data_IF_238804951019
#
_entry.id   IF_238804951019
#
_cell.length_a   1.000
_cell.length_b   1.000
_cell.length_c   1.000
_cell.angle_alpha   90.00
_cell.angle_beta   90.00
_cell.angle_gamma   90.00
#
_symmetry.space_group_name_H-M   'P 1'
#
loop_
_entity.id
_entity.type
_entity.pdbx_description
1 polymer ?
#
# COMPACT_ATOMS: atom_id res chain seq x y z
N UNK A 1 -42.32 7.54 -36.96
CA UNK A 1 -40.34 8.03 -37.29
C UNK A 1 -40.02 7.89 -35.38
N UNK A 2 -39.69 6.85 -35.17
CA UNK A 2 -38.75 6.67 -33.73
C UNK A 2 -37.90 6.24 -33.57
N UNK A 3 -36.74 7.23 -33.34
CA UNK A 3 -35.00 6.62 -33.68
C UNK A 3 -34.92 6.19 -31.86
N UNK A 4 -34.85 5.12 -31.82
CA UNK A 4 -33.78 5.15 -30.41
C UNK A 4 -32.81 5.41 -30.41
N UNK A 5 -32.04 5.71 -29.57
CA UNK A 5 -30.19 6.28 -29.58
C UNK A 5 -29.90 4.82 -29.19
N UNK A 6 -28.45 4.50 -29.77
CA UNK A 6 -27.61 3.38 -29.26
C UNK A 6 -26.98 3.68 -27.78
N UNK A 7 -27.56 2.62 -26.97
CA UNK A 7 -27.47 2.65 -25.40
C UNK A 7 -25.39 2.75 -25.81
N UNK A 8 -25.05 3.69 -24.51
CA UNK A 8 -23.50 3.56 -24.65
C UNK A 8 -23.20 2.49 -23.55
N UNK A 9 -22.48 1.49 -24.05
CA UNK A 9 -22.20 0.16 -23.53
C UNK A 9 -20.97 0.52 -22.94
N UNK A 10 -21.38 0.94 -21.33
CA UNK A 10 -20.23 1.08 -20.06
C UNK A 10 -20.17 -0.50 -20.09
N UNK A 11 -18.56 -0.33 -20.16
CA UNK A 11 -18.08 -2.24 -19.82
C UNK A 11 -17.46 -1.95 -18.24
N UNK A 12 -18.22 -2.65 -17.77
CA UNK A 12 -18.42 -2.83 -16.24
C UNK A 12 -17.53 -4.47 -16.56
N UNK A 13 -16.46 -4.43 -15.38
CA UNK A 13 -15.38 -5.84 -15.43
C UNK A 13 -16.35 -6.65 -14.24
N UNK A 14 -16.85 -5.61 -13.31
CA UNK A 14 -17.52 -6.17 -12.69
C UNK A 14 -18.44 -6.77 -12.13
N UNK A 15 -19.31 -6.56 -13.12
CA UNK A 15 -20.73 -7.56 -13.86
C UNK A 15 -20.54 -8.15 -14.99
N UNK A 16 -19.69 -8.62 -15.58
CA UNK A 16 -18.98 -9.56 -16.34
C UNK A 16 -18.16 -10.66 -15.81
N UNK A 17 -18.60 -11.31 -15.17
CA UNK A 17 -17.78 -12.41 -14.75
C UNK A 17 -17.15 -13.42 -16.11
N UNK A 18 -16.51 -13.81 -16.71
CA UNK A 18 -16.14 -14.64 -17.70
C UNK A 18 -16.71 -15.89 -17.64
N UNK A 19 -17.24 -16.54 -18.91
CA UNK A 19 -17.76 -17.55 -18.78
C UNK A 19 -16.42 -19.03 -17.99
N UNK A 20 -16.76 -19.45 -17.40
CA UNK A 20 -15.96 -21.39 -17.01
C UNK A 20 -14.71 -21.59 -17.93
N UNK A 21 -13.71 -21.60 -17.99
CA UNK A 21 -13.27 -21.98 -19.37
C UNK A 21 -13.44 -23.89 -19.46
N UNK A 22 -14.15 -23.59 -20.63
CA UNK A 22 -14.31 -25.28 -21.32
C UNK A 22 -12.86 -25.72 -21.96
N UNK A 23 -12.41 -26.49 -21.19
CA UNK A 23 -11.05 -27.25 -21.76
C UNK A 23 -10.09 -26.29 -22.63
N UNK A 24 -8.56 -26.83 -22.31
CA UNK A 24 -7.51 -25.93 -22.99
C UNK A 24 -7.59 -26.10 -24.34
N UNK A 25 -7.65 -24.96 -25.32
CA UNK A 25 -7.01 -25.63 -26.46
C UNK A 25 -5.30 -26.05 -26.98
N UNK A 26 -5.12 -26.29 -27.87
CA UNK A 26 -4.05 -27.23 -27.94
C UNK A 26 -2.89 -25.52 -27.75
N UNK A 27 -1.76 -25.85 -26.97
CA UNK A 27 -1.00 -25.08 -26.88
C UNK A 27 -0.01 -24.33 -27.83
N UNK A 28 -0.70 -23.23 -28.23
CA UNK A 28 -0.37 -22.15 -28.60
C UNK A 28 0.99 -21.87 -27.84
N UNK A 29 2.34 -21.27 -28.51
CA UNK A 29 3.34 -21.00 -28.08
C UNK A 29 3.27 -19.82 -27.05
N UNK A 30 3.45 -20.07 -26.20
CA UNK A 30 3.57 -18.57 -25.03
C UNK A 30 4.18 -17.62 -25.92
N UNK A 31 3.44 -16.64 -26.06
CA UNK A 31 4.05 -15.22 -26.55
C UNK A 31 3.63 -14.85 -25.36
N UNK A 32 4.92 -13.78 -24.90
CA UNK A 32 5.50 -13.00 -24.15
C UNK A 32 4.15 -12.72 -23.59
N UNK A 33 4.02 -12.52 -22.58
CA UNK A 33 2.36 -11.94 -21.83
C UNK A 33 2.48 -10.26 -22.49
N UNK A 34 1.24 -10.10 -22.99
CA UNK A 34 0.90 -8.36 -23.31
C UNK A 34 0.50 -8.30 -22.09
N UNK A 35 1.29 -6.61 -21.81
CA UNK A 35 0.83 -6.47 -20.71
C UNK A 35 -0.19 -5.40 -20.67
N UNK A 36 -1.68 -6.08 -20.52
CA UNK A 36 -2.59 -5.92 -21.16
C UNK A 36 -3.68 -4.43 -19.86
N UNK A 37 -2.75 -4.13 -18.90
CA UNK A 37 -3.04 -3.07 -17.65
C UNK A 37 -2.03 -2.39 -16.98
N UNK A 38 -2.04 -1.25 -17.25
CA UNK A 38 -1.08 -0.76 -16.01
C UNK A 38 -1.34 -0.72 -14.20
N UNK A 39 -0.38 -1.15 -13.46
CA UNK A 39 -0.25 -2.03 -12.63
C UNK A 39 -0.09 -0.79 -11.46
N UNK A 40 -0.94 -0.41 -10.20
CA UNK A 40 -0.73 -0.19 -9.30
C UNK A 40 -0.41 -0.84 -7.80
N UNK A 41 0.87 -0.68 -7.49
CA UNK A 41 1.38 -1.62 -6.59
C UNK A 41 1.17 -1.00 -4.69
N UNK A 42 0.31 -1.14 -3.95
CA UNK A 42 0.07 -0.91 -2.61
C UNK A 42 0.44 -1.89 -1.71
N UNK A 43 1.89 -1.61 -0.78
CA UNK A 43 2.40 -2.25 -0.01
C UNK A 43 2.32 -1.66 1.27
N UNK A 44 1.41 -2.45 2.02
CA UNK A 44 1.21 -1.73 3.42
C UNK A 44 2.27 -2.63 4.57
N UNK A 45 2.73 -1.83 5.03
CA UNK A 45 4.11 -2.23 6.19
C UNK A 45 4.08 -1.45 7.38
N UNK A 46 4.41 -2.60 8.48
CA UNK A 46 5.04 -2.16 9.88
C UNK A 46 6.53 -2.09 9.86
N UNK A 47 6.74 -0.94 9.95
CA UNK A 47 8.55 -0.52 9.91
C UNK A 47 9.12 -0.74 11.67
N UNK A 48 8.40 -0.82 12.72
CA UNK A 48 8.77 -0.84 13.93
C UNK A 48 7.49 -0.99 14.62
N UNK A 49 7.71 -0.39 16.32
CA UNK A 49 7.23 -0.81 17.26
C UNK A 49 6.21 0.51 17.34
N UNK A 50 6.97 1.76 18.14
CA UNK A 50 7.20 2.90 18.11
C UNK A 50 7.88 3.98 17.01
N UNK A 51 8.48 3.57 16.38
CA UNK A 51 9.33 4.31 15.43
C UNK A 51 9.97 3.41 14.61
N UNK A 52 10.61 4.06 12.99
CA UNK A 52 10.96 3.90 11.89
C UNK A 52 12.56 3.42 12.96
N UNK A 53 12.99 2.55 12.63
CA UNK A 53 14.64 2.24 12.53
C UNK A 53 15.50 3.05 11.24
N UNK A 54 16.59 3.76 11.87
CA UNK A 54 17.29 4.54 10.90
C UNK A 54 18.02 3.60 9.42
N UNK A 55 18.03 2.17 9.28
CA UNK A 55 18.10 1.53 8.32
C UNK A 55 16.72 1.60 7.55
N UNK A 56 15.57 1.06 7.94
CA UNK A 56 14.69 1.48 7.31
C UNK A 56 14.10 3.03 6.64
N UNK A 57 14.12 4.18 7.38
CA UNK A 57 14.00 4.75 6.74
C UNK A 57 15.05 5.46 5.92
N UNK A 58 16.16 5.13 5.81
CA UNK A 58 17.07 4.82 4.98
C UNK A 58 16.68 4.28 2.88
N UNK A 59 16.06 3.34 3.56
CA UNK A 59 15.26 2.58 2.37
C UNK A 59 14.02 3.10 1.73
N UNK A 60 13.09 3.27 2.87
CA UNK A 60 12.04 4.38 2.47
C UNK A 60 12.45 5.96 1.70
N UNK A 61 13.57 6.62 1.93
CA UNK A 61 14.28 7.55 1.35
C UNK A 61 14.19 7.57 -0.47
N UNK A 62 15.65 6.18 -0.49
CA UNK A 62 15.54 5.38 -1.55
C UNK A 62 14.40 4.65 -2.24
N UNK A 63 13.83 4.18 -1.84
CA UNK A 63 12.47 4.24 -2.78
C UNK A 63 11.58 5.03 -2.93
N UNK A 64 11.55 6.48 -2.70
CA UNK A 64 11.24 7.37 -2.70
C UNK A 64 11.81 8.34 -4.49
N UNK A 65 13.27 8.11 -4.35
CA UNK A 65 13.81 8.39 -5.60
C UNK A 65 13.90 7.27 -6.82
N UNK A 66 12.81 6.14 -6.66
CA UNK A 66 12.47 5.39 -8.14
C UNK A 66 11.25 6.01 -8.62
N UNK A 67 11.78 5.82 -10.34
CA UNK A 67 11.18 6.47 -11.07
C UNK A 67 9.23 6.21 -11.16
N UNK A 68 9.15 4.58 -10.74
CA UNK A 68 8.11 4.51 -10.27
C UNK A 68 7.56 4.59 -9.38
N UNK A 69 8.10 5.21 -8.13
CA UNK A 69 7.32 5.35 -7.15
C UNK A 69 6.47 6.87 -7.33
N UNK A 70 5.24 6.38 -6.68
CA UNK A 70 4.56 7.99 -6.42
C UNK A 70 4.01 8.27 -5.01
N UNK A 71 5.05 7.90 -3.89
CA UNK A 71 4.76 8.28 -2.76
C UNK A 71 4.36 6.96 -1.95
N UNK A 72 3.94 7.76 -0.70
CA UNK A 72 3.01 6.60 -0.01
C UNK A 72 2.73 7.57 1.13
N UNK A 73 1.29 6.49 1.40
CA UNK A 73 0.17 7.40 2.80
C UNK A 73 0.72 6.75 4.23
N UNK A 74 0.87 7.45 4.92
CA UNK A 74 1.23 7.28 6.67
C UNK A 74 0.39 8.19 7.35
N UNK A 75 1.08 7.90 8.89
CA UNK A 75 1.10 8.91 9.82
C UNK A 75 -0.16 8.24 11.00
N UNK A 76 0.28 8.87 11.58
CA UNK A 76 -0.32 8.86 13.26
C UNK A 76 -2.35 8.83 12.78
N UNK A 77 -2.94 8.15 14.02
CA UNK A 77 -4.47 7.99 14.28
C UNK A 77 -4.73 9.39 14.03
N UNK A 78 -5.64 9.99 13.26
CA UNK A 78 -6.08 11.41 12.93
C UNK A 78 -5.16 12.24 11.96
N UNK A 79 -4.20 11.56 11.62
CA UNK A 79 -3.27 12.32 10.82
C UNK A 79 -2.13 11.90 10.07
N UNK A 80 -3.48 11.24 8.91
CA UNK A 80 -2.85 10.97 7.78
C UNK A 80 -2.17 11.69 6.69
N UNK A 81 -0.99 11.13 6.59
CA UNK A 81 -0.27 12.40 5.37
C UNK A 81 -0.15 11.66 4.15
N UNK A 82 0.14 11.91 2.60
CA UNK A 82 0.23 11.63 1.90
C UNK A 82 2.07 12.08 1.21
N UNK A 83 2.87 11.31 1.58
CA UNK A 83 4.45 11.79 1.24
C UNK A 83 4.59 11.74 -0.03
N UNK A 84 5.21 12.59 -1.09
CA UNK A 84 5.55 12.15 -2.38
C UNK A 84 7.13 12.29 -2.85
N UNK A 85 7.90 12.82 -1.38
CA UNK A 85 9.16 12.65 -1.90
C UNK A 85 10.24 13.50 -0.90
N UNK A 86 11.09 13.87 -0.68
CA UNK A 86 12.10 14.08 0.67
C UNK A 86 13.17 14.90 0.05
N UNK A 87 13.88 15.76 0.63
CA UNK A 87 15.16 16.51 0.98
C UNK A 87 16.39 16.17 1.84
N UNK A 88 16.45 15.00 1.16
CA UNK A 88 17.94 14.77 3.07
C UNK A 88 16.99 13.84 3.63
N UNK A 89 16.82 14.15 4.54
CA UNK A 89 15.72 13.12 6.14
C UNK A 89 14.69 14.30 6.08
N UNK A 90 13.96 15.04 5.21
CA UNK A 90 12.80 15.82 5.53
C UNK A 90 12.10 15.23 4.12
N UNK A 91 10.75 14.33 4.66
CA UNK A 91 9.74 14.06 3.90
C UNK A 91 8.94 15.48 3.38
N UNK A 92 8.62 15.60 2.20
CA UNK A 92 7.61 16.36 1.99
C UNK A 92 5.80 15.88 1.48
N UNK A 93 4.82 16.19 2.25
CA UNK A 93 3.41 15.57 2.03
C UNK A 93 2.56 16.38 1.72
N UNK A 94 1.55 16.05 1.28
CA UNK A 94 -0.34 16.54 1.25
C UNK A 94 -0.12 16.41 2.09
N UNK A 95 -0.89 17.28 3.31
CA UNK A 95 -1.88 17.14 4.17
C UNK A 95 -3.75 17.46 4.08
N UNK A 96 -4.30 16.61 4.46
CA UNK A 96 -5.81 16.86 3.92
C UNK A 96 -6.65 16.81 5.24
N UNK A 97 -6.38 17.46 6.57
CA UNK A 97 -6.88 18.25 7.12
C UNK A 97 -7.41 19.58 7.18
N UNK A 98 -7.61 19.74 6.59
CA UNK A 98 -8.15 20.85 5.91
C UNK A 98 -9.34 20.78 5.35
N UNK A 99 -10.16 21.24 5.81
CA UNK A 99 -12.36 20.94 5.24
C UNK A 99 -12.20 21.86 4.44
N UNK A 100 -12.86 22.08 3.39
CA UNK A 100 -13.14 23.02 2.60
C UNK A 100 -14.30 22.95 1.88
N UNK A 101 -15.02 23.48 1.32
CA UNK A 101 -16.87 23.64 0.93
C UNK A 101 -17.03 22.39 0.04
N UNK A 102 -17.60 21.90 -0.05
CA UNK A 102 -18.56 20.95 -1.20
C UNK A 102 -18.57 21.30 -2.44
N UNK A 103 -18.29 21.21 -3.13
CA UNK A 103 -18.44 21.34 -4.90
C UNK A 103 -19.87 21.34 -5.13
N UNK A 104 -20.46 22.37 -5.86
CA UNK A 104 -22.03 22.05 -6.50
C UNK A 104 -21.72 21.48 -8.09
N UNK A 105 -21.23 20.21 -8.28
CA UNK A 105 -20.98 19.68 -9.20
C UNK A 105 -22.06 19.88 -10.40
N UNK A 106 -23.52 19.68 -10.01
CA UNK A 106 -24.68 20.43 -10.88
C UNK A 106 -24.47 21.75 -11.79
N UNK A 107 -23.79 22.45 -11.11
CA UNK A 107 -23.44 23.89 -11.77
C UNK A 107 -23.43 23.85 -12.99
N UNK A 108 -23.85 24.07 -14.18
CA UNK A 108 -22.77 24.54 -15.50
C UNK A 108 -21.78 25.07 -15.59
N UNK A 109 -21.42 26.05 -14.41
CA UNK A 109 -20.07 26.31 -14.46
C UNK A 109 -19.10 25.49 -13.70
N UNK A 110 -19.34 24.01 -13.35
CA UNK A 110 -18.27 23.16 -12.94
C UNK A 110 -17.49 22.96 -13.69
N UNK A 111 -16.28 23.01 -13.91
CA UNK A 111 -15.37 22.98 -12.55
C UNK A 111 -15.18 24.46 -12.60
N UNK A 112 -15.56 25.41 -11.48
CA UNK A 112 -15.21 26.40 -11.34
C UNK A 112 -13.36 27.11 -10.98
N UNK A 113 -13.10 28.22 -11.09
CA UNK A 113 -11.60 28.56 -11.23
C UNK A 113 -11.34 28.17 -9.75
N UNK A 114 -12.61 28.80 -8.54
CA UNK A 114 -12.17 28.39 -7.51
C UNK A 114 -11.81 27.09 -6.89
N UNK A 115 -13.16 25.94 -7.30
CA UNK A 115 -12.70 24.92 -7.18
C UNK A 115 -10.42 24.37 -7.49
N UNK A 116 -10.95 24.38 -8.90
CA UNK A 116 -9.49 24.29 -9.44
C UNK A 116 -7.95 24.50 -8.33
N UNK A 117 -8.71 25.56 -8.39
CA UNK A 117 -7.25 26.08 -7.38
C UNK A 117 -7.28 25.16 -6.02
N UNK A 118 -8.37 25.01 -5.63
CA UNK A 118 -8.80 23.99 -4.24
C UNK A 118 -7.83 23.00 -4.11
N UNK A 119 -7.69 22.20 -5.22
CA UNK A 119 -7.00 21.47 -5.41
C UNK A 119 -5.48 20.76 -5.72
N UNK A 120 -5.04 22.62 -5.56
CA UNK A 120 -3.91 23.08 -5.51
C UNK A 120 -3.29 23.04 -4.31
N UNK A 121 -2.20 22.37 -3.45
CA UNK A 121 -1.50 22.64 -2.46
C UNK A 121 -0.18 23.78 -2.45
N UNK A 122 -0.22 25.39 -2.49
CA UNK A 122 0.86 26.14 -2.29
C UNK A 122 2.02 25.78 -1.05
N UNK A 123 2.17 25.13 -0.31
CA UNK A 123 2.82 24.36 1.07
C UNK A 123 2.62 23.17 1.75
N UNK A 124 3.69 22.22 0.71
CA UNK A 124 3.70 20.87 1.29
C UNK A 124 4.26 20.87 2.66
N UNK A 125 3.52 19.92 3.73
CA UNK A 125 4.14 19.59 5.29
C UNK A 125 5.36 19.46 4.88
N UNK A 126 6.23 19.30 6.10
CA UNK A 126 7.68 18.59 5.91
C UNK A 126 7.45 18.29 7.38
N UNK A 127 8.16 16.55 7.75
CA UNK A 127 8.19 15.89 8.31
C UNK A 127 9.13 15.18 8.37
N UNK A 128 10.65 15.03 9.43
CA UNK A 128 11.52 14.82 9.54
C UNK A 128 11.29 13.11 9.52
N UNK A 129 12.07 12.00 9.19
CA UNK A 129 11.89 10.80 8.79
C UNK A 129 12.03 10.02 9.78
N UNK A 130 12.51 10.50 11.22
CA UNK A 130 13.18 9.88 12.38
C UNK A 130 11.32 10.29 13.62
N UNK A 131 10.86 10.91 12.99
CA UNK A 131 8.88 11.39 13.33
C UNK A 131 8.09 10.74 12.81
N UNK A 132 8.78 9.61 11.60
CA UNK A 132 7.69 8.83 10.77
C UNK A 132 6.85 7.75 11.62
N UNK A 133 5.38 7.42 11.53
CA UNK A 133 4.96 6.67 11.94
C UNK A 133 5.63 5.34 11.33
N UNK A 134 5.73 4.44 12.19
CA UNK A 134 6.34 3.30 11.76
C UNK A 134 5.04 2.29 10.82
N UNK A 135 3.66 2.57 10.84
CA UNK A 135 2.89 2.23 9.44
C UNK A 135 2.31 3.04 8.82
N UNK A 136 3.11 2.40 7.62
CA UNK A 136 2.84 3.29 6.17
C UNK A 136 2.26 2.33 5.04
N UNK A 137 1.88 2.34 3.95
CA UNK A 137 1.57 1.98 2.57
C UNK A 137 2.60 2.55 1.34
N UNK A 138 3.61 1.73 0.96
CA UNK A 138 4.64 2.55 -0.45
C UNK A 138 3.66 1.87 -1.47
N UNK A 139 3.45 3.09 -2.56
CA UNK A 139 3.17 3.24 -3.49
C UNK A 139 3.91 3.23 -4.68
N UNK A 140 3.50 2.46 -5.71
CA UNK A 140 4.45 2.35 -7.47
C UNK A 140 3.45 2.24 -7.97
N UNK A 141 3.43 2.95 -9.21
CA UNK A 141 2.91 2.76 -11.01
C UNK A 141 4.15 2.42 -11.66
N UNK A 142 3.45 0.98 -12.36
CA UNK A 142 3.87 0.41 -13.52
C UNK A 142 2.93 0.70 -14.86
N UNK A 143 3.37 1.38 -15.73
CA UNK A 143 2.73 1.91 -16.95
C UNK A 143 2.63 0.42 -18.03
N UNK A 144 3.98 -0.30 -17.86
CA UNK A 144 4.33 -0.61 -18.84
C UNK A 144 5.50 -1.97 -18.02
N UNK A 145 5.26 -3.09 -18.51
CA UNK A 145 6.24 -4.06 -18.04
C UNK A 145 7.92 -4.44 -18.38
N UNK A 146 8.27 -2.77 -18.49
CA UNK A 146 9.61 -2.62 -18.85
C UNK A 146 9.25 -1.87 -17.53
N UNK A 147 8.88 -0.92 -16.86
CA UNK A 147 9.35 -0.32 -15.54
C UNK A 147 8.61 -1.41 -14.63
N UNK A 148 8.24 -2.46 -14.80
CA UNK A 148 8.28 -3.15 -13.07
C UNK A 148 9.65 -4.17 -13.63
N UNK A 149 10.03 -4.68 -14.92
CA UNK A 149 11.30 -5.00 -14.39
C UNK A 149 12.01 -3.88 -13.70
N UNK A 150 12.56 -2.80 -14.40
CA UNK A 150 13.55 -1.73 -14.17
C UNK A 150 13.45 -1.50 -11.97
N UNK A 151 12.38 -1.20 -11.40
CA UNK A 151 12.08 -1.42 -10.31
C UNK A 151 12.61 -2.73 -9.64
N UNK A 152 12.34 -3.95 -10.22
CA UNK A 152 12.36 -5.15 -9.72
C UNK A 152 13.89 -5.04 -9.95
N UNK A 153 14.88 -4.60 -10.78
CA UNK A 153 16.09 -5.12 -11.07
C UNK A 153 16.99 -3.46 -9.68
N UNK A 154 16.26 -2.71 -9.79
CA UNK A 154 16.46 -1.61 -8.45
C UNK A 154 16.31 -2.25 -7.52
N UNK A 155 15.31 -3.16 -6.69
CA UNK A 155 15.04 -3.39 -5.49
C UNK A 155 15.76 -4.21 -5.18
N UNK A 156 16.56 -5.57 -6.49
CA UNK A 156 17.15 -6.71 -5.91
C UNK A 156 18.37 -6.01 -6.00
N UNK A 157 19.17 -4.81 -6.44
CA UNK A 157 20.33 -4.07 -6.15
C UNK A 157 20.16 -3.33 -4.85
N UNK A 158 19.40 -2.97 -4.39
CA UNK A 158 19.59 -2.43 -3.05
C UNK A 158 19.66 -3.61 -1.61
N UNK A 159 18.69 -4.75 -2.31
CA UNK A 159 18.76 -5.85 -1.69
C UNK A 159 20.63 -6.26 -1.38
N UNK A 160 21.22 -6.50 -2.33
CA UNK A 160 22.20 -6.50 -2.28
C UNK A 160 23.57 -5.95 -1.73
N UNK A 161 23.03 -4.77 -0.96
CA UNK A 161 23.96 -4.01 0.17
C UNK A 161 23.70 -4.46 1.81
N UNK A 162 22.90 -5.43 2.06
CA UNK A 162 23.12 -6.31 2.98
C UNK A 162 22.49 -5.56 4.09
N UNK A 163 21.77 -4.13 4.07
CA UNK A 163 20.80 -3.54 5.18
C UNK A 163 19.22 -4.02 4.64
N UNK A 164 18.43 -4.20 5.85
CA UNK A 164 17.18 -4.87 5.89
C UNK A 164 16.08 -3.95 4.94
N UNK A 165 15.57 -4.94 3.92
CA UNK A 165 14.83 -4.30 3.35
C UNK A 165 12.89 -4.85 4.01
N UNK A 166 12.41 -3.58 3.25
CA UNK A 166 10.92 -3.37 3.72
C UNK A 166 10.22 -4.31 3.38
N UNK A 167 10.20 -5.35 2.48
CA UNK A 167 9.48 -6.60 1.97
C UNK A 167 10.65 -7.00 0.50
N UNK A 168 9.84 -8.14 0.28
CA UNK A 168 10.83 -9.15 0.00
C UNK A 168 9.88 -9.36 -1.92
N UNK A 169 10.47 -9.21 -2.84
CA UNK A 169 10.42 -9.76 -4.28
C UNK A 169 10.28 -11.24 -4.23
N UNK A 170 9.34 -11.61 -4.82
CA UNK A 170 9.61 -13.39 -5.29
C UNK A 170 8.66 -13.88 -6.89
N UNK A 171 9.54 -14.77 -6.92
CA UNK A 171 8.65 -14.84 -8.69
C UNK A 171 8.05 -16.32 -8.42
N UNK A 172 7.94 -16.72 -7.08
CA UNK A 172 6.71 -17.89 -7.04
C UNK A 172 6.72 -17.47 -5.65
N UNK A 173 4.76 -17.72 -5.34
CA UNK A 173 4.21 -17.98 -4.35
C UNK A 173 4.85 -18.77 -3.13
N UNK A 174 5.44 -18.28 -2.30
CA UNK A 174 5.86 -19.58 -1.25
C UNK A 174 4.98 -20.33 -0.83
N UNK A 175 5.55 -21.70 -0.53
CA UNK A 175 4.55 -22.99 -0.08
C UNK A 175 3.74 -22.05 0.87
N UNK A 176 2.34 -22.64 0.84
CA UNK A 176 1.63 -22.64 2.55
C UNK A 176 2.97 -22.64 3.13
N UNK A 177 3.01 -21.76 4.62
CA UNK A 177 3.20 -22.16 5.41
C UNK A 177 2.43 -22.79 6.15
N UNK A 178 3.07 -24.17 7.16
CA UNK A 178 2.42 -25.53 7.07
C UNK A 178 1.52 -24.42 8.45
N UNK A 179 0.67 -24.49 8.43
CA UNK A 179 -0.29 -24.09 9.55
C UNK A 179 0.64 -24.69 11.10
N UNK A 180 1.17 -23.91 11.90
CA UNK A 180 1.49 -24.28 13.15
C UNK A 180 0.31 -24.56 13.68
N UNK A 181 -0.18 -26.03 13.85
CA UNK A 181 -0.88 -26.68 14.70
C UNK A 181 -1.75 -25.03 15.76
N UNK A 182 -2.91 -25.11 15.73
CA UNK A 182 -3.54 -23.96 16.83
C UNK A 182 -3.01 -24.26 18.02
N UNK A 183 -3.04 -25.75 18.57
CA UNK A 183 -3.35 -26.45 19.33
C UNK A 183 -1.86 -27.03 19.85
N UNK A 184 -0.83 -26.93 19.57
CA UNK A 184 0.97 -27.28 20.34
C UNK A 184 1.45 -25.55 21.01
N UNK A 185 0.58 -25.39 22.21
CA UNK A 185 0.53 -24.75 23.05
C UNK A 185 1.43 -25.69 24.51
N UNK A 186 2.54 -26.35 23.34
CA UNK A 186 2.90 -26.65 24.67
C UNK A 186 4.23 -25.97 25.18
N UNK A 187 3.56 -24.75 26.26
CA UNK A 187 4.62 -24.12 27.33
C UNK A 187 4.45 -24.73 28.21
N UNK A 188 5.74 -25.55 28.48
CA UNK A 188 6.93 -25.87 29.31
C UNK A 188 6.44 -24.81 30.31
N UNK A 189 5.49 -25.46 31.23
CA UNK A 189 5.22 -24.74 32.55
C UNK A 189 6.99 -25.15 33.43
N UNK A 190 7.81 -24.27 33.46
CA UNK A 190 8.63 -23.63 34.25
C UNK A 190 8.64 -23.05 35.65
N UNK A 191 7.18 -23.22 36.19
CA UNK A 191 6.71 -22.30 37.01
C UNK A 191 6.70 -22.59 39.05
N UNK A 192 7.75 -22.90 39.93
CA UNK A 192 7.83 -23.35 40.76
C UNK A 192 6.50 -23.05 41.90
N UNK A 193 5.70 -23.23 42.20
CA UNK A 193 4.85 -22.83 43.28
C UNK A 193 5.23 -22.21 44.70
N UNK A 194 4.91 -20.55 44.55
CA UNK A 194 4.88 -20.13 45.94
C UNK A 194 3.65 -19.55 45.65
N UNK A 195 2.90 -19.99 46.53
CA UNK A 195 1.68 -19.48 47.51
C UNK A 195 1.14 -18.09 47.54
N UNK A 196 0.08 -18.03 47.48
CA UNK A 196 -1.15 -16.79 47.96
C UNK A 196 -2.30 -16.27 47.47
N UNK A 197 -3.29 -16.59 47.59
CA UNK A 197 -4.25 -16.05 47.20
C UNK A 197 -4.84 -14.72 46.54
N UNK A 198 -5.99 -14.99 45.84
CA UNK A 198 -7.22 -14.74 45.53
C UNK A 198 -7.65 -13.09 44.61
N UNK A 199 -8.46 -13.45 44.16
CA UNK A 199 -8.59 -12.50 42.56
C UNK A 199 -8.99 -11.45 42.33
N UNK A 200 -9.12 -10.75 41.22
CA UNK A 200 -9.67 -9.81 40.67
C UNK A 200 -9.81 -9.56 39.25
N UNK A 201 -11.57 -9.78 39.17
CA UNK A 201 -11.74 -10.33 37.45
C UNK A 201 -11.68 -8.51 36.93
N UNK A 202 -10.87 -8.73 35.71
CA UNK A 202 -11.87 -7.83 34.90
C UNK A 202 -11.22 -7.83 33.06
N UNK A 203 -12.08 -8.20 32.45
CA UNK A 203 -12.30 -7.88 31.25
C UNK A 203 -12.11 -6.88 30.29
N UNK A 204 -11.52 -7.11 29.41
CA UNK A 204 -11.25 -6.92 27.75
C UNK A 204 -10.22 -7.19 26.86
N UNK A 205 -10.26 -8.12 26.30
CA UNK A 205 -10.00 -8.93 24.81
C UNK A 205 -9.75 -7.81 23.51
N UNK A 206 -9.24 -7.22 23.46
CA UNK A 206 -8.31 -6.83 22.00
C UNK A 206 -8.21 -7.61 21.27
N UNK A 207 -9.05 -7.67 19.95
CA UNK A 207 -8.97 -9.06 18.96
C UNK A 207 -8.64 -7.63 18.01
N UNK A 208 -7.21 -7.86 17.74
CA UNK A 208 -6.76 -6.90 16.57
C UNK A 208 -7.06 -8.16 15.12
N UNK A 209 -7.61 -7.18 14.23
CA UNK A 209 -7.25 -7.61 12.68
C UNK A 209 -6.48 -7.07 12.03
#
# INVERSE_FOLDING_TARGET
MSTLQPESLFFDPLLHIPPEPTAPPPSEPVTNPTWDASLLLLIPLRLGLESVPPEHAARILAMLELPQSIGFIGGRPNHAIYFFGHHGNELHGLDPHTTQPTPEVEDEEFPSLEFLASLSCPRPQKLRVDRLDPSLALGFYFRSWEDLNQWHECIEEMAKDGGPMPFRVEMTTPAPAEDPDPLDLTFEDDIEAATGTNPVEDEDGFLLI
#
